data_IF_582463680767
#
_entry.id   IF_582463680767
#
_cell.length_a   1.000
_cell.length_b   1.000
_cell.length_c   1.000
_cell.angle_alpha   90.00
_cell.angle_beta   90.00
_cell.angle_gamma   90.00
#
_symmetry.space_group_name_H-M   'P 1'
#
loop_
_entity.id
_entity.type
_entity.pdbx_description
1 polymer ?
#
# COMPACT_ATOMS: atom_id res chain seq x y z
N UNK A 1 -26.85 -29.93 67.38
CA UNK A 1 -25.52 -30.82 66.61
C UNK A 1 -26.83 -31.26 65.20
N UNK A 2 -26.47 -30.93 64.28
CA UNK A 2 -25.41 -29.66 63.56
C UNK A 2 -26.25 -29.61 61.90
N UNK A 3 -26.21 -28.39 61.96
CA UNK A 3 -27.02 -27.60 60.55
C UNK A 3 -26.05 -27.39 59.58
N UNK A 4 -26.00 -28.60 58.48
CA UNK A 4 -24.87 -28.16 57.63
C UNK A 4 -25.59 -27.47 56.26
N UNK A 5 -25.02 -26.01 56.34
CA UNK A 5 -25.16 -25.16 55.13
C UNK A 5 -24.72 -26.08 53.98
N UNK A 6 -25.69 -26.04 53.38
CA UNK A 6 -25.45 -26.59 51.63
C UNK A 6 -24.89 -24.91 50.76
N UNK A 7 -23.98 -24.88 50.37
CA UNK A 7 -23.57 -23.56 49.48
C UNK A 7 -23.31 -23.87 48.51
N UNK A 8 -24.37 -23.71 47.59
CA UNK A 8 -24.48 -23.99 46.05
C UNK A 8 -23.46 -22.70 45.26
N UNK A 9 -22.58 -23.55 44.91
CA UNK A 9 -22.02 -22.66 43.97
C UNK A 9 -22.33 -22.03 42.50
N UNK A 10 -23.02 -20.80 42.63
CA UNK A 10 -23.20 -20.61 41.51
C UNK A 10 -22.48 -20.50 40.40
N UNK A 11 -22.11 -20.91 39.47
CA UNK A 11 -21.21 -20.73 38.27
C UNK A 11 -21.95 -20.39 37.26
N UNK A 12 -21.91 -19.11 37.33
CA UNK A 12 -22.13 -17.96 36.38
C UNK A 12 -20.69 -17.46 35.37
N UNK A 13 -21.17 -18.82 34.18
CA UNK A 13 -20.70 -18.81 33.33
C UNK A 13 -21.00 -17.75 32.45
N UNK A 14 -20.34 -16.74 32.30
CA UNK A 14 -20.47 -15.37 31.72
C UNK A 14 -20.10 -15.92 30.15
N UNK A 15 -20.53 -16.10 29.61
CA UNK A 15 -20.53 -16.03 27.75
C UNK A 15 -20.84 -15.12 27.16
N UNK A 16 -19.38 -14.10 27.39
CA UNK A 16 -18.85 -13.04 26.46
C UNK A 16 -19.59 -13.83 25.30
N UNK A 17 -20.58 -13.21 24.67
CA UNK A 17 -21.23 -13.00 23.67
C UNK A 17 -20.18 -12.20 22.44
N UNK A 18 -18.69 -12.75 22.27
CA UNK A 18 -18.16 -11.79 21.17
C UNK A 18 -18.68 -12.32 19.68
N UNK A 19 -19.95 -11.91 19.94
CA UNK A 19 -20.94 -11.54 18.34
C UNK A 19 -19.61 -11.80 17.78
N UNK A 20 -19.14 -12.39 16.51
CA UNK A 20 -18.19 -12.65 15.34
C UNK A 20 -18.81 -12.02 14.39
N UNK A 21 -18.12 -10.55 14.39
CA UNK A 21 -18.54 -9.42 13.20
C UNK A 21 -18.74 -10.89 12.07
N UNK A 22 -19.79 -11.56 11.52
CA UNK A 22 -19.93 -11.76 9.80
C UNK A 22 -19.73 -10.80 9.26
N UNK A 23 -18.21 -10.69 8.80
CA UNK A 23 -18.18 -9.72 7.28
C UNK A 23 -18.62 -10.28 6.42
N UNK A 24 -19.30 -9.78 5.45
CA UNK A 24 -20.10 -10.30 4.57
C UNK A 24 -19.15 -11.16 3.46
N UNK A 25 -18.98 -11.46 2.81
CA UNK A 25 -18.19 -12.65 1.72
C UNK A 25 -18.28 -10.91 0.73
N UNK A 26 -17.34 -10.76 0.28
CA UNK A 26 -16.85 -9.78 -1.43
C UNK A 26 -18.20 -10.78 -2.39
N UNK A 27 -19.04 -9.51 -3.43
CA UNK A 27 -20.03 -9.94 -4.02
C UNK A 27 -19.13 -10.67 -4.64
N UNK A 28 -19.14 -11.50 -5.78
CA UNK A 28 -18.16 -12.07 -6.92
C UNK A 28 -18.13 -11.58 -8.24
N UNK A 29 -19.19 -10.31 -8.44
CA UNK A 29 -19.67 -9.64 -9.52
C UNK A 29 -18.25 -8.51 -9.29
N UNK A 30 -17.84 -7.66 -10.79
CA UNK A 30 -17.22 -7.21 -11.42
C UNK A 30 -16.55 -5.30 -10.24
N UNK A 31 -15.67 -5.50 -10.46
CA UNK A 31 -15.45 -4.18 -9.68
C UNK A 31 -15.34 -2.92 -10.72
N UNK A 32 -16.75 -1.99 -10.83
CA UNK A 32 -16.31 -0.97 -11.57
C UNK A 32 -15.85 0.17 -11.44
N UNK A 33 -16.05 0.51 -10.01
CA UNK A 33 -15.57 1.72 -9.47
C UNK A 33 -14.59 1.42 -7.93
N UNK A 34 -13.70 2.20 -7.78
CA UNK A 34 -12.55 2.27 -6.78
C UNK A 34 -13.01 4.05 -6.28
N UNK A 35 -12.91 4.18 -4.86
CA UNK A 35 -12.82 5.71 -4.47
C UNK A 35 -12.16 6.04 -3.20
N UNK A 36 -10.98 6.76 -2.96
CA UNK A 36 -10.36 6.87 -1.93
C UNK A 36 -10.73 8.22 -1.50
N UNK A 37 -10.75 8.38 -0.58
CA UNK A 37 -10.93 9.98 0.17
C UNK A 37 -10.26 9.91 1.51
N UNK A 38 -8.99 11.14 1.39
CA UNK A 38 -8.58 11.82 2.99
C UNK A 38 -8.80 12.32 3.43
N UNK A 39 -9.02 13.01 5.31
CA UNK A 39 -9.64 13.71 5.74
C UNK A 39 -9.22 14.39 6.96
N UNK A 40 -9.04 15.73 6.75
CA UNK A 40 -8.86 16.15 7.88
C UNK A 40 -9.20 15.83 9.24
N UNK A 41 -8.28 15.25 10.30
CA UNK A 41 -8.94 14.25 11.49
C UNK A 41 -9.81 15.41 12.53
N UNK A 42 -9.64 16.91 12.28
CA UNK A 42 -10.24 17.72 13.02
C UNK A 42 -11.64 18.15 12.88
N UNK A 43 -11.64 18.14 11.46
CA UNK A 43 -12.70 18.92 10.95
C UNK A 43 -13.37 18.03 10.25
N UNK A 44 -13.36 16.97 10.06
CA UNK A 44 -13.83 16.10 8.93
C UNK A 44 -13.94 16.34 7.51
N UNK A 45 -13.44 17.44 7.61
CA UNK A 45 -13.62 17.32 5.88
C UNK A 45 -12.59 16.84 4.91
N UNK A 46 -13.00 16.58 3.85
CA UNK A 46 -12.24 15.82 2.59
C UNK A 46 -11.04 16.85 2.10
N UNK A 47 -9.69 16.08 2.46
CA UNK A 47 -8.21 17.09 1.89
C UNK A 47 -8.36 16.76 0.67
N UNK A 48 -8.59 15.41 0.36
CA UNK A 48 -8.15 14.90 -0.83
C UNK A 48 -9.17 13.49 -1.56
N UNK A 49 -9.57 13.17 -2.70
CA UNK A 49 -10.54 12.31 -3.20
C UNK A 49 -9.79 12.17 -4.55
N UNK A 50 -9.86 10.69 -4.84
CA UNK A 50 -9.58 9.72 -6.19
C UNK A 50 -10.61 8.99 -6.02
N UNK A 51 -11.78 8.95 -7.46
CA UNK A 51 -12.20 7.90 -8.04
C UNK A 51 -11.38 7.41 -9.20
N UNK A 52 -11.29 5.62 -9.13
CA UNK A 52 -11.46 5.37 -10.31
C UNK A 52 -12.08 4.44 -10.81
N UNK A 53 -11.95 4.78 -12.16
CA UNK A 53 -12.75 3.54 -13.47
C UNK A 53 -12.35 2.54 -13.30
N UNK A 54 -12.64 1.21 -13.24
CA UNK A 54 -11.93 0.26 -13.37
C UNK A 54 -13.18 -0.80 -14.48
N UNK A 55 -12.05 -1.59 -14.94
CA UNK A 55 -13.21 -2.73 -16.24
C UNK A 55 -11.78 -3.54 -16.25
N UNK A 56 -12.48 -4.65 -16.14
CA UNK A 56 -12.02 -6.02 -16.29
C UNK A 56 -10.53 -6.35 -15.03
N UNK A 57 -10.88 -5.40 -13.84
CA UNK A 57 -10.37 -5.38 -12.47
C UNK A 57 -8.83 -4.72 -12.96
N UNK A 58 -8.96 -3.87 -14.05
CA UNK A 58 -7.53 -3.02 -14.52
C UNK A 58 -7.79 -1.21 -14.00
N UNK A 59 -7.69 -0.74 -13.74
CA UNK A 59 -7.79 0.60 -13.80
C UNK A 59 -7.73 1.60 -15.26
N UNK A 60 -9.01 2.23 -15.46
CA UNK A 60 -8.84 3.06 -16.46
C UNK A 60 -8.48 4.16 -16.74
N UNK A 61 -9.16 5.09 -16.25
CA UNK A 61 -8.82 6.22 -15.34
C UNK A 61 -9.25 6.52 -13.88
N UNK A 62 -8.89 8.14 -13.78
CA UNK A 62 -8.90 8.36 -12.56
C UNK A 62 -9.36 10.19 -12.57
N UNK A 63 -10.15 10.44 -11.66
CA UNK A 63 -10.74 12.06 -11.42
C UNK A 63 -10.55 12.39 -9.93
N UNK A 64 -10.15 13.57 -9.39
CA UNK A 64 -10.75 14.14 -8.48
C UNK A 64 -9.73 15.05 -7.65
N UNK A 65 -9.49 15.56 -6.74
CA UNK A 65 -9.03 16.55 -5.84
C UNK A 65 -7.57 16.26 -5.54
N UNK A 66 -6.77 17.16 -5.15
CA UNK A 66 -5.35 16.85 -4.50
C UNK A 66 -5.77 17.78 -3.21
N UNK A 67 -4.71 17.79 -2.05
CA UNK A 67 -4.87 18.30 -0.73
C UNK A 67 -4.82 20.02 -1.07
N UNK A 68 -4.70 20.42 -2.13
CA UNK A 68 -4.77 22.07 -2.30
C UNK A 68 -6.11 21.86 -3.48
N UNK A 69 -7.00 21.15 -3.32
CA UNK A 69 -8.22 21.30 -3.49
C UNK A 69 -8.48 21.39 -5.30
N UNK A 70 -7.44 21.07 -6.21
CA UNK A 70 -7.20 21.05 -7.70
C UNK A 70 -7.40 20.07 -8.27
N UNK A 71 -7.94 20.21 -9.12
CA UNK A 71 -8.64 18.86 -10.09
C UNK A 71 -7.64 17.94 -10.70
N UNK A 72 -7.14 17.06 -10.32
CA UNK A 72 -6.32 15.70 -10.84
C UNK A 72 -6.84 14.84 -11.28
N UNK A 73 -6.13 14.55 -12.67
CA UNK A 73 -7.43 13.19 -13.37
C UNK A 73 -6.19 12.49 -14.03
N UNK A 74 -6.61 11.40 -14.63
CA UNK A 74 -5.22 10.33 -15.17
C UNK A 74 -5.87 9.56 -16.54
N UNK A 75 -4.88 8.61 -16.98
CA UNK A 75 -5.14 7.45 -17.71
C UNK A 75 -4.34 6.30 -17.18
N UNK A 76 -4.95 5.36 -17.65
CA UNK A 76 -3.78 3.90 -17.98
C UNK A 76 -4.45 3.61 -19.29
N UNK A 77 -2.63 3.29 -19.68
CA UNK A 77 -3.43 2.55 -21.45
C UNK A 77 -2.58 1.33 -20.86
N UNK A 78 -3.18 0.29 -21.97
CA UNK A 78 -2.85 -1.43 -21.91
C UNK A 78 -2.35 -1.54 -23.00
N UNK A 79 -0.95 -2.64 -23.24
CA UNK A 79 -0.93 -3.68 -24.72
C UNK A 79 -0.42 -4.82 -24.50
N UNK A 80 -1.02 -5.64 -24.90
CA UNK A 80 -1.22 -7.07 -24.72
C UNK A 80 -1.50 -7.48 -23.01
N UNK A 81 -2.27 -6.85 -22.19
CA UNK A 81 -3.22 -7.02 -21.26
C UNK A 81 -1.83 -6.26 -19.91
N UNK A 82 -0.61 -5.80 -20.89
CA UNK A 82 -0.03 -4.93 -19.75
C UNK A 82 0.29 -3.55 -19.46
N UNK A 83 0.15 -2.83 -18.00
CA UNK A 83 0.13 -1.46 -18.03
C UNK A 83 1.30 -0.81 -19.11
N UNK A 84 0.95 -0.13 -20.11
CA UNK A 84 2.15 0.58 -20.85
C UNK A 84 2.55 2.21 -20.89
N UNK A 85 1.40 2.64 -20.40
CA UNK A 85 1.54 4.13 -20.27
C UNK A 85 0.61 4.31 -18.92
N UNK A 86 0.94 5.52 -17.93
CA UNK A 86 0.14 6.42 -17.03
C UNK A 86 0.29 8.35 -17.34
N UNK A 87 -0.83 8.48 -17.54
CA UNK A 87 -0.90 9.61 -17.55
C UNK A 87 -1.47 10.63 -17.02
N UNK A 88 -0.91 11.82 -16.00
CA UNK A 88 -1.41 12.54 -15.48
C UNK A 88 -1.54 13.80 -15.55
N UNK A 89 -2.99 14.05 -15.24
CA UNK A 89 -3.05 15.73 -15.26
C UNK A 89 -3.65 16.57 -14.49
N UNK A 90 -3.26 17.92 -14.23
CA UNK A 90 -3.61 18.64 -12.78
C UNK A 90 -4.35 20.02 -13.93
N UNK A 91 -5.60 20.08 -13.60
CA UNK A 91 -6.07 21.65 -14.11
C UNK A 91 -6.73 21.16 -15.59
N UNK A 92 -6.46 20.02 -16.43
CA UNK A 92 -6.55 20.02 -17.41
C UNK A 92 -5.17 19.80 -18.10
N UNK A 93 -3.91 19.99 -17.33
CA UNK A 93 -2.87 20.24 -18.13
C UNK A 93 -1.81 18.87 -17.46
N UNK A 94 -1.17 18.62 -18.76
CA UNK A 94 -0.66 17.14 -18.73
C UNK A 94 0.34 17.96 -17.46
N UNK A 95 0.75 16.87 -16.45
CA UNK A 95 1.66 16.93 -15.30
C UNK A 95 2.77 16.37 -15.48
N UNK A 96 2.38 14.86 -15.89
CA UNK A 96 3.25 13.76 -16.40
C UNK A 96 3.10 12.82 -17.01
N UNK A 97 4.00 11.93 -17.78
CA UNK A 97 3.82 10.88 -18.42
C UNK A 97 4.94 9.93 -18.13
N UNK A 98 3.75 8.56 -17.99
CA UNK A 98 5.11 7.37 -17.36
C UNK A 98 4.58 6.38 -18.20
N UNK A 99 6.12 5.62 -18.93
CA UNK A 99 6.31 4.91 -19.51
C UNK A 99 6.77 3.29 -18.99
N UNK A 100 6.14 2.11 -19.24
CA UNK A 100 6.37 0.71 -18.69
C UNK A 100 6.75 0.14 -19.91
N UNK A 101 8.56 -0.43 -19.87
CA UNK A 101 8.80 -1.35 -20.96
C UNK A 101 9.66 -2.52 -20.43
N UNK A 102 8.81 -3.78 -20.91
CA UNK A 102 9.19 -5.30 -20.52
C UNK A 102 10.29 -6.06 -21.80
N UNK A 103 10.59 -6.92 -20.83
CA UNK A 103 11.41 -8.00 -21.82
C UNK A 103 10.34 -8.90 -22.34
N UNK A 104 10.75 -9.97 -22.92
CA UNK A 104 9.64 -10.82 -24.04
C UNK A 104 9.18 -12.23 -22.96
N UNK A 105 9.85 -12.35 -21.60
CA UNK A 105 9.23 -12.95 -20.66
C UNK A 105 8.16 -12.13 -19.80
N UNK A 106 7.67 -11.10 -20.03
CA UNK A 106 7.12 -10.19 -19.70
C UNK A 106 7.63 -9.46 -18.25
N UNK A 107 8.72 -9.48 -17.86
CA UNK A 107 9.14 -8.76 -16.57
C UNK A 107 9.32 -7.43 -17.14
N UNK A 108 8.92 -6.01 -15.60
CA UNK A 108 8.85 -4.89 -15.90
C UNK A 108 10.92 -4.75 -16.25
N UNK A 109 11.53 -4.04 -17.28
CA UNK A 109 12.75 -3.45 -17.37
C UNK A 109 12.85 -2.72 -17.01
N UNK A 110 11.67 -1.36 -17.61
CA UNK A 110 12.26 -0.13 -17.09
C UNK A 110 10.58 1.01 -16.79
N UNK A 111 11.31 1.13 -16.12
CA UNK A 111 9.97 2.98 -16.09
C UNK A 111 10.83 3.85 -16.93
N UNK A 112 10.06 5.28 -17.21
CA UNK A 112 10.64 6.54 -17.57
C UNK A 112 9.32 7.23 -17.11
N UNK A 113 9.78 8.28 -16.64
CA UNK A 113 8.39 9.56 -16.47
C UNK A 113 8.89 10.43 -16.40
N UNK A 114 8.28 11.34 -17.49
CA UNK A 114 8.18 12.65 -17.59
C UNK A 114 7.33 13.36 -17.06
N UNK A 115 8.32 14.75 -16.16
CA UNK A 115 7.38 15.45 -15.22
C UNK A 115 7.17 16.98 -15.94
N UNK A 116 6.79 17.45 -16.20
CA UNK A 116 6.42 18.64 -16.97
C UNK A 116 5.95 19.79 -15.56
N UNK A 117 6.77 20.48 -14.56
CA UNK A 117 6.58 21.30 -14.08
C UNK A 117 6.95 22.87 -14.25
N UNK A 118 6.13 23.32 -14.41
CA UNK A 118 6.40 25.20 -15.22
C UNK A 118 7.55 24.54 -16.43
N UNK A 119 8.16 25.70 -16.54
CA UNK A 119 9.77 25.49 -17.51
C UNK A 119 10.61 24.55 -17.57
N UNK A 120 10.77 23.73 -16.58
CA UNK A 120 11.18 22.59 -16.35
C UNK A 120 11.22 21.25 -16.36
N UNK A 121 11.66 20.77 -17.60
CA UNK A 121 11.11 19.28 -17.24
C UNK A 121 11.85 18.42 -16.31
N UNK A 122 11.64 17.44 -16.06
CA UNK A 122 12.19 16.45 -14.89
C UNK A 122 12.03 15.03 -15.66
N UNK A 123 12.89 14.38 -15.51
CA UNK A 123 12.83 13.14 -16.48
C UNK A 123 13.71 12.13 -15.06
N UNK A 124 13.29 10.88 -14.83
CA UNK A 124 13.18 9.69 -14.03
C UNK A 124 13.37 8.55 -14.91
N UNK A 125 14.18 7.88 -14.44
CA UNK A 125 14.34 6.85 -15.36
C UNK A 125 14.85 5.73 -14.26
N UNK A 126 13.80 4.86 -14.35
CA UNK A 126 14.38 3.65 -13.72
C UNK A 126 14.42 2.04 -14.24
N UNK A 127 15.56 1.54 -14.14
CA UNK A 127 15.93 -0.10 -14.76
C UNK A 127 15.53 -0.84 -13.98
N UNK A 128 15.28 -2.44 -14.14
CA UNK A 128 15.38 -3.18 -13.37
C UNK A 128 15.74 -4.68 -14.06
N UNK A 129 17.51 -4.99 -13.62
CA UNK A 129 17.97 -5.91 -13.77
C UNK A 129 17.13 -7.40 -13.09
N UNK A 130 16.46 -8.16 -13.55
CA UNK A 130 16.38 -9.57 -13.11
C UNK A 130 17.28 -10.63 -12.83
N UNK A 131 17.29 -11.25 -11.75
CA UNK A 131 17.92 -12.55 -11.69
C UNK A 131 16.54 -13.41 -11.19
N UNK A 132 17.05 -14.88 -10.71
CA UNK A 132 15.72 -15.44 -10.68
C UNK A 132 15.20 -15.21 -9.30
N UNK A 133 15.92 -14.76 -8.33
CA UNK A 133 15.20 -14.41 -7.19
C UNK A 133 15.69 -12.73 -6.36
N UNK A 134 16.33 -12.21 -7.63
CA UNK A 134 16.73 -11.26 -7.02
C UNK A 134 16.54 -9.43 -8.12
N UNK A 135 15.78 -8.82 -7.82
CA UNK A 135 15.73 -7.83 -8.59
C UNK A 135 16.10 -6.61 -8.15
N UNK A 136 18.00 -5.66 -8.94
CA UNK A 136 18.49 -4.78 -8.80
C UNK A 136 17.93 -3.23 -9.18
N UNK A 137 17.78 -2.56 -8.86
CA UNK A 137 16.94 -1.66 -9.29
C UNK A 137 17.77 0.00 -9.60
N UNK A 138 17.86 0.89 -10.42
CA UNK A 138 18.70 2.01 -10.14
C UNK A 138 17.98 3.01 -11.14
N UNK A 139 18.31 3.83 -10.48
CA UNK A 139 17.09 5.42 -10.85
C UNK A 139 18.27 6.02 -11.31
N UNK A 140 18.03 6.57 -12.37
CA UNK A 140 18.74 7.67 -12.92
C UNK A 140 17.65 9.36 -13.11
N UNK A 141 17.96 10.26 -12.71
CA UNK A 141 17.48 12.01 -13.24
C UNK A 141 17.77 12.19 -14.32
N UNK A 142 17.56 13.44 -15.02
CA UNK A 142 17.92 14.54 -16.03
C UNK A 142 17.07 15.30 -15.74
N UNK A 143 17.40 16.19 -15.75
CA UNK A 143 16.33 17.52 -16.70
C UNK A 143 16.18 17.74 -18.20
N UNK A 144 17.31 17.41 -19.01
CA UNK A 144 17.31 17.68 -20.42
C UNK A 144 16.62 16.74 -21.12
N UNK A 145 16.70 15.21 -20.64
CA UNK A 145 16.45 13.88 -21.35
C UNK A 145 17.15 13.27 -22.06
N UNK A 146 18.93 13.76 -21.74
CA UNK A 146 19.93 13.17 -22.34
C UNK A 146 20.89 12.44 -21.48
N UNK A 147 21.48 13.65 -20.72
CA UNK A 147 22.31 13.39 -19.32
C UNK A 147 21.69 12.80 -18.22
N UNK A 148 21.88 11.69 -17.80
CA UNK A 148 21.45 10.67 -16.38
C UNK A 148 22.26 10.27 -15.69
N UNK A 149 21.71 11.14 -14.16
CA UNK A 149 22.49 10.66 -13.47
C UNK A 149 22.40 9.27 -12.61
N UNK A 150 22.90 8.36 -12.92
CA UNK A 150 23.01 6.92 -12.53
C UNK A 150 23.02 6.93 -10.26
N UNK A 151 22.22 6.26 -9.79
CA UNK A 151 22.52 6.15 -8.58
C UNK A 151 21.57 4.80 -8.37
N UNK A 152 22.29 3.62 -7.72
CA UNK A 152 21.76 2.50 -7.36
C UNK A 152 21.00 2.64 -6.36
N UNK A 153 19.68 1.90 -6.32
CA UNK A 153 19.08 2.43 -4.91
C UNK A 153 18.53 1.29 -4.05
N UNK A 154 18.07 0.14 -4.83
CA UNK A 154 17.65 -0.71 -4.49
C UNK A 154 17.96 -1.91 -4.88
N UNK A 155 17.79 -2.88 -3.98
CA UNK A 155 17.74 -4.74 -4.14
C UNK A 155 16.74 -4.93 -3.63
N UNK A 156 15.93 -6.05 -4.56
CA UNK A 156 14.70 -6.42 -3.88
C UNK A 156 14.56 -8.30 -4.02
N UNK A 157 14.37 -9.00 -3.08
CA UNK A 157 14.70 -10.12 -3.01
C UNK A 157 13.59 -10.66 -2.72
N UNK A 158 13.11 -12.33 -3.87
CA UNK A 158 11.99 -12.60 -4.11
C UNK A 158 12.41 -14.30 -3.48
N UNK A 159 10.91 -15.02 -2.49
CA UNK A 159 10.93 -16.39 -2.26
C UNK A 159 10.78 -17.10 -3.83
N UNK A 160 9.83 -18.53 -3.53
CA UNK A 160 9.69 -19.02 -4.66
C UNK A 160 8.52 -18.81 -5.38
N UNK A 161 7.39 -17.92 -4.39
CA UNK A 161 6.41 -17.93 -5.00
C UNK A 161 5.82 -16.17 -5.04
N UNK A 162 7.37 -15.61 -5.74
CA UNK A 162 7.64 -14.24 -6.37
C UNK A 162 7.52 -12.94 -5.00
N UNK A 163 7.18 -13.73 -3.67
CA UNK A 163 6.47 -12.53 -2.61
C UNK A 163 7.94 -11.73 -2.11
N UNK A 164 7.96 -10.77 -2.05
CA UNK A 164 9.22 -9.87 -1.67
C UNK A 164 9.57 -10.02 0.17
N UNK A 165 10.31 -11.03 0.12
CA UNK A 165 10.83 -12.03 1.27
C UNK A 165 12.06 -10.11 2.05
N UNK A 166 12.59 -9.37 1.48
CA UNK A 166 13.00 -8.31 1.61
C UNK A 166 13.48 -7.60 0.54
N UNK A 167 14.01 -5.67 1.44
CA UNK A 167 14.28 -4.87 0.10
C UNK A 167 15.44 -4.22 1.24
N UNK A 168 16.53 -3.87 0.46
CA UNK A 168 17.69 -3.05 0.80
C UNK A 168 17.90 -1.99 0.04
N UNK A 169 18.45 -0.66 0.73
CA UNK A 169 18.34 0.34 0.07
C UNK A 169 19.03 1.42 0.50
N UNK A 170 20.47 1.99 -0.08
CA UNK A 170 21.02 2.80 0.35
C UNK A 170 20.57 4.67 0.53
N UNK A 171 20.84 5.20 1.51
CA UNK A 171 20.70 6.48 1.49
C UNK A 171 21.41 7.90 0.73
N UNK A 172 21.42 8.93 1.09
CA UNK A 172 22.42 9.94 0.24
C UNK A 172 23.42 10.31 1.16
N UNK A 173 23.25 9.92 2.21
CA UNK A 173 24.53 10.13 3.63
C UNK A 173 25.32 8.55 3.74
N UNK A 174 24.93 7.30 2.87
CA UNK A 174 25.66 6.11 2.91
C UNK A 174 25.23 5.18 4.05
N UNK A 175 24.03 5.96 4.39
CA UNK A 175 23.55 4.92 5.57
C UNK A 175 22.65 3.81 4.64
N UNK A 176 23.04 2.48 5.29
CA UNK A 176 21.85 1.56 4.93
C UNK A 176 20.69 0.90 5.43
N UNK A 177 19.52 0.91 4.75
CA UNK A 177 18.38 -0.04 5.08
C UNK A 177 17.79 -0.87 4.54
N UNK A 178 18.29 -2.40 5.39
CA UNK A 178 17.29 -3.47 5.58
C UNK A 178 15.74 -3.08 5.50
N UNK A 179 14.78 -3.91 4.92
CA UNK A 179 13.29 -3.86 5.67
C UNK A 179 13.27 -5.41 4.55
N UNK A 180 12.55 -6.30 5.98
CA UNK A 180 12.44 -7.63 5.80
C UNK A 180 10.64 -8.04 5.69
N UNK A 181 10.02 -8.57 5.31
CA UNK A 181 8.97 -9.14 5.35
C UNK A 181 9.06 -10.27 5.88
N UNK A 182 7.77 -11.03 6.57
CA UNK A 182 7.01 -12.05 6.88
C UNK A 182 5.67 -12.55 6.52
N UNK A 183 5.68 -13.54 5.65
CA UNK A 183 4.39 -14.18 4.99
C UNK A 183 3.76 -14.91 5.85
N UNK A 184 2.51 -14.65 5.60
CA UNK A 184 1.64 -15.96 6.59
C UNK A 184 0.14 -16.27 5.11
N UNK A 185 0.22 -17.60 4.34
CA UNK A 185 -0.75 -17.37 3.44
C UNK A 185 -0.84 -16.78 2.55
N UNK A 186 0.31 -15.96 1.59
CA UNK A 186 0.42 -14.47 1.17
C UNK A 186 0.35 -13.43 1.49
N UNK A 187 -0.11 -13.40 2.74
CA UNK A 187 0.09 -12.08 3.19
C UNK A 187 1.00 -11.54 4.08
N UNK A 188 2.17 -10.50 4.23
CA UNK A 188 2.72 -10.01 5.20
C UNK A 188 2.31 -9.75 6.33
N UNK A 189 2.35 -10.54 7.78
CA UNK A 189 1.98 -10.10 8.97
C UNK A 189 2.74 -9.16 9.68
N UNK A 190 4.02 -9.30 9.56
CA UNK A 190 5.08 -8.90 9.98
C UNK A 190 6.13 -8.56 8.92
N UNK A 191 6.79 -7.20 9.22
CA UNK A 191 7.64 -6.03 8.63
C UNK A 191 8.40 -5.58 9.68
N UNK A 192 9.73 -5.87 9.74
CA UNK A 192 11.08 -5.49 10.32
C UNK A 192 11.77 -4.39 9.20
N UNK A 193 12.22 -3.11 9.37
CA UNK A 193 13.30 -2.40 9.23
C UNK A 193 14.91 -1.82 9.97
N UNK A 194 15.30 -2.46 9.59
CA UNK A 194 16.51 -2.10 10.21
C UNK A 194 17.86 -1.41 9.47
N UNK A 195 18.25 -0.42 10.30
CA UNK A 195 19.66 0.31 10.17
C UNK A 195 20.82 -0.52 9.99
N UNK A 196 21.79 -0.42 8.82
CA UNK A 196 22.99 -0.99 8.75
C UNK A 196 24.03 -0.26 9.01
N UNK A 197 24.89 -0.34 10.09
CA UNK A 197 26.16 0.93 10.54
C UNK A 197 27.27 0.14 10.85
N UNK A 198 28.31 -0.06 10.16
CA UNK A 198 29.07 -0.67 9.71
C UNK A 198 29.51 -2.00 10.21
N UNK A 199 28.33 -2.68 9.64
CA UNK A 199 28.17 -4.20 9.19
C UNK A 199 27.20 -4.59 10.53
N UNK A 200 26.72 -3.58 11.21
CA UNK A 200 25.62 -3.84 12.56
C UNK A 200 24.45 -3.72 12.37
N UNK A 201 23.60 -4.86 12.11
CA UNK A 201 21.98 -4.58 11.88
C UNK A 201 21.32 -4.21 13.12
N UNK A 202 21.20 -3.13 13.36
CA UNK A 202 20.21 -2.89 14.36
C UNK A 202 18.47 -2.79 14.20
N UNK A 203 17.21 -3.40 14.43
CA UNK A 203 16.46 -3.21 14.51
C UNK A 203 15.56 -1.96 14.61
N UNK A 204 15.42 -0.87 14.18
CA UNK A 204 14.97 0.30 14.17
C UNK A 204 13.33 0.19 13.94
N UNK A 205 12.52 -0.15 13.25
CA UNK A 205 11.10 -0.62 13.41
C UNK A 205 10.38 -1.17 12.97
N UNK A 206 9.10 -2.01 13.98
CA UNK A 206 8.69 -3.42 13.26
C UNK A 206 7.24 -2.60 13.57
N UNK A 207 6.65 -3.33 12.55
CA UNK A 207 5.27 -3.45 11.96
C UNK A 207 4.59 -5.22 12.42
N UNK A 208 3.13 -4.95 13.10
CA UNK A 208 2.02 -5.99 12.98
C UNK A 208 0.89 -5.94 12.34
N UNK A 209 0.69 -6.51 11.59
CA UNK A 209 -0.81 -6.89 10.22
C UNK A 209 -1.56 -8.07 10.90
N UNK A 210 -2.05 -7.72 11.31
CA UNK A 210 -3.75 -8.99 11.62
C UNK A 210 -4.07 -8.43 10.03
N UNK A 211 -4.81 -10.00 9.60
CA UNK A 211 -6.04 -9.63 8.45
C UNK A 211 -6.90 -10.68 9.08
N UNK A 212 -8.16 -10.41 8.16
CA UNK A 212 -9.56 -11.64 8.00
C UNK A 212 -9.11 -12.60 7.13
N UNK A 213 -9.85 -13.64 6.62
CA UNK A 213 -9.57 -14.29 5.24
C UNK A 213 -10.14 -13.86 4.20
N UNK A 214 -11.11 -12.79 4.27
CA UNK A 214 -11.56 -11.68 3.11
C UNK A 214 -10.99 -11.27 2.12
N UNK A 215 -11.00 -11.66 1.01
CA UNK A 215 -10.41 -11.28 0.08
C UNK A 215 -10.12 -9.55 0.09
N UNK A 216 -9.01 -9.03 -0.66
CA UNK A 216 -8.43 -7.74 -0.82
C UNK A 216 -8.84 -7.20 -1.66
N UNK A 217 -9.81 -6.70 -2.25
CA UNK A 217 -10.94 -5.64 -3.50
C UNK A 217 -9.31 -4.95 -4.12
N UNK A 218 -8.97 -3.72 -3.39
CA UNK A 218 -7.88 -3.23 -3.71
C UNK A 218 -6.72 -4.37 -4.33
N UNK A 219 -6.40 -4.93 -3.70
CA UNK A 219 -5.07 -5.98 -4.33
C UNK A 219 -5.58 -7.04 -5.86
N UNK A 220 -6.45 -7.08 -5.60
CA UNK A 220 -7.14 -7.69 -6.82
C UNK A 220 -7.06 -6.50 -8.00
N UNK A 221 -7.64 -5.31 -8.37
CA UNK A 221 -7.44 -4.80 -8.78
C UNK A 221 -6.02 -4.00 -9.51
N UNK A 222 -5.33 -4.07 -8.54
CA UNK A 222 -3.38 -3.52 -8.41
C UNK A 222 -2.92 -4.63 -9.08
N UNK A 223 -3.28 -5.82 -8.39
CA UNK A 223 -2.47 -7.47 -9.22
C UNK A 223 -2.90 -6.88 -10.56
N UNK A 224 -3.95 -7.24 -11.21
CA UNK A 224 -4.38 -6.88 -12.33
C UNK A 224 -3.74 -5.81 -13.05
N UNK A 225 -3.95 -4.42 -12.61
CA UNK A 225 -3.39 -3.41 -12.84
C UNK A 225 -1.79 -3.27 -13.52
N UNK A 226 -0.79 -3.88 -12.55
CA UNK A 226 0.28 -3.74 -12.36
C UNK A 226 0.90 -4.94 -12.74
N UNK A 227 0.75 -6.44 -12.08
CA UNK A 227 0.77 -7.60 -11.60
C UNK A 227 1.43 -7.46 -10.30
N UNK A 228 1.44 -9.00 -9.48
CA UNK A 228 2.04 -8.66 -8.14
C UNK A 228 3.57 -8.28 -7.90
N UNK A 229 4.59 -8.82 -8.76
CA UNK A 229 6.05 -8.77 -8.92
C UNK A 229 6.00 -7.25 -8.92
N UNK A 230 5.73 -6.49 -9.97
CA UNK A 230 5.33 -4.94 -9.93
C UNK A 230 4.98 -4.17 -9.09
N UNK A 231 3.92 -4.90 -8.34
CA UNK A 231 3.45 -4.42 -6.98
C UNK A 231 5.32 -4.18 -6.04
N UNK A 232 5.45 -5.21 -6.01
CA UNK A 232 6.71 -5.04 -5.00
C UNK A 232 7.64 -4.52 -5.49
N UNK A 233 7.98 -4.29 -6.63
CA UNK A 233 8.63 -2.93 -7.03
C UNK A 233 7.89 -1.79 -6.87
N UNK A 234 6.99 -1.56 -7.16
CA UNK A 234 6.71 -0.08 -6.69
C UNK A 234 6.61 0.43 -5.62
N UNK A 235 6.44 -0.88 -4.45
CA UNK A 235 6.57 -0.41 -3.05
C UNK A 235 7.64 0.16 -2.53
N UNK A 236 8.77 -0.55 -2.98
CA UNK A 236 9.81 0.18 -3.09
C UNK A 236 10.10 2.03 -3.30
N UNK A 237 10.21 1.73 -4.75
CA UNK A 237 9.74 3.40 -5.09
C UNK A 237 8.92 4.44 -4.45
N UNK A 238 7.89 4.05 -3.49
CA UNK A 238 7.80 5.04 -2.47
C UNK A 238 7.55 5.47 -1.25
N UNK A 239 9.03 4.71 -1.22
CA UNK A 239 9.58 4.70 0.23
C UNK A 239 9.63 5.99 1.02
N UNK A 240 9.55 7.24 0.02
CA UNK A 240 9.81 8.52 0.77
C UNK A 240 8.50 8.08 2.13
N UNK A 241 9.78 8.61 3.33
CA UNK A 241 9.30 8.84 4.69
C UNK A 241 7.52 9.15 5.49
N UNK A 242 7.02 9.08 4.77
CA UNK A 242 5.38 8.91 4.43
C UNK A 242 4.94 7.10 5.29
N UNK A 243 4.65 7.37 6.66
CA UNK A 243 4.52 6.15 7.39
C UNK A 243 3.98 4.91 6.37
N UNK A 244 4.82 3.87 6.38
CA UNK A 244 4.72 2.42 5.54
C UNK A 244 3.37 1.78 5.39
N UNK A 245 2.61 1.98 6.36
CA UNK A 245 1.41 1.76 7.05
C UNK A 245 0.14 1.35 5.65
N UNK A 246 0.02 2.23 4.77
CA UNK A 246 -0.71 2.44 3.87
C UNK A 246 -0.22 1.35 2.36
N UNK A 247 1.07 1.16 2.54
CA UNK A 247 1.52 0.07 1.00
C UNK A 247 1.51 -1.27 1.51
N UNK A 248 0.87 -1.71 2.35
CA UNK A 248 0.13 -3.12 2.68
C UNK A 248 -0.53 -3.31 1.97
N UNK A 249 -1.87 -2.46 1.65
CA UNK A 249 -3.17 -2.59 1.52
C UNK A 249 -3.13 -3.05 0.15
N UNK A 250 -1.89 -2.65 -0.19
CA UNK A 250 -1.62 -2.97 -2.63
C UNK A 250 -0.97 -3.98 -2.24
N UNK A 251 -0.70 -4.75 -1.50
CA UNK A 251 0.00 -6.15 -1.57
C UNK A 251 -0.26 -7.15 -0.84
N UNK A 252 -1.45 -7.02 0.51
CA UNK A 252 -2.23 -8.09 0.55
C UNK A 252 -3.22 -8.62 0.09
N UNK A 253 -3.57 -9.69 -0.40
CA UNK A 253 -4.39 -10.62 -0.82
C UNK A 253 -5.36 -10.87 0.32
N UNK A 254 -5.14 -10.42 1.00
CA UNK A 254 -6.69 -10.57 2.81
C UNK A 254 -6.55 -8.90 3.17
N UNK A 255 -7.77 -8.89 3.23
CA UNK A 255 -8.11 -7.68 4.35
C UNK A 255 -7.47 -7.27 5.34
N UNK A 256 -6.90 -6.13 5.46
CA UNK A 256 -6.23 -5.88 6.34
C UNK A 256 -7.47 -5.72 7.77
N UNK A 257 -7.27 -6.22 9.04
CA UNK A 257 -8.06 -5.77 10.21
C UNK A 257 -7.32 -4.91 10.94
N UNK A 258 -5.93 -5.18 11.61
CA UNK A 258 -5.39 -3.86 12.12
C UNK A 258 -3.75 -3.80 11.84
N UNK A 259 -3.03 -2.85 12.22
CA UNK A 259 -1.89 -2.23 11.90
C UNK A 259 -1.45 -2.00 13.05
N UNK A 260 -0.14 -2.74 13.77
CA UNK A 260 0.29 -1.75 15.00
C UNK A 260 2.04 -1.22 14.28
N UNK A 261 2.58 -0.15 14.56
CA UNK A 261 3.54 0.07 13.84
C UNK A 261 4.48 1.19 15.38
N UNK A 262 6.09 0.28 15.59
CA UNK A 262 6.91 0.97 16.80
C UNK A 262 8.13 0.96 16.05
N UNK A 263 8.40 2.26 16.51
CA UNK A 263 10.23 2.70 16.11
C UNK A 263 10.71 1.87 17.62
N UNK A 264 11.47 1.61 17.39
CA UNK A 264 12.16 1.15 18.58
C UNK A 264 12.93 1.95 19.49
N UNK A 265 13.31 3.06 19.14
CA UNK A 265 14.29 4.40 19.34
C UNK A 265 13.11 5.10 19.56
N UNK A 266 12.03 4.97 19.89
CA UNK A 266 10.85 5.72 20.75
C UNK A 266 9.97 5.30 21.53
N UNK A 267 9.01 6.07 22.09
CA UNK A 267 8.30 5.25 23.23
C UNK A 267 6.85 5.33 22.19
N UNK A 268 6.64 5.84 21.14
CA UNK A 268 5.40 5.86 20.54
C UNK A 268 5.34 4.50 19.75
N UNK A 269 3.78 4.03 20.20
CA UNK A 269 3.17 3.49 19.14
C UNK A 269 2.09 4.09 18.28
N UNK A 270 2.37 3.50 17.20
CA UNK A 270 1.02 4.14 16.00
C UNK A 270 0.36 3.01 15.68
N UNK A 271 -1.11 3.62 16.19
CA UNK A 271 -1.92 2.26 16.22
C UNK A 271 -2.63 2.31 15.06
N UNK A 272 -3.90 1.39 13.99
CA UNK A 272 -4.47 2.05 13.17
C UNK A 272 -5.34 1.15 13.85
N UNK A 273 -6.83 1.56 13.50
CA UNK A 273 -8.22 1.30 13.64
C UNK A 273 -8.62 0.62 12.16
N UNK A 274 -8.96 -0.58 11.26
CA UNK A 274 -9.66 -0.56 10.43
C UNK A 274 -11.24 -0.85 10.62
N UNK A 275 -12.18 0.05 10.39
CA UNK A 275 -13.82 -0.50 10.27
C UNK A 275 -14.27 -0.41 9.09
N UNK A 276 -14.69 -2.14 8.86
CA UNK A 276 -14.87 -2.18 7.52
C UNK A 276 -16.70 -2.43 7.68
N UNK A 277 -17.28 -1.64 6.49
CA UNK A 277 -18.88 -1.71 6.76
C UNK A 277 -18.78 -1.73 5.23
N UNK A 278 -20.19 -2.90 5.09
CA UNK A 278 -20.83 -3.39 4.07
C UNK A 278 -22.10 -2.37 4.15
N UNK A 279 -22.33 -1.20 2.59
CA UNK A 279 -22.99 -0.61 2.57
C UNK A 279 -24.35 -0.86 2.02
N UNK A 280 -24.14 -1.94 1.36
CA UNK A 280 -25.73 -2.58 0.65
C UNK A 280 -24.36 -3.94 -0.45
N UNK A 281 -25.04 -4.66 -0.89
CA UNK A 281 -24.31 -5.70 -1.91
C UNK A 281 -23.77 -5.39 -3.08
N UNK A 282 -23.75 -4.13 -3.57
CA UNK A 282 -23.11 -3.68 -4.26
C UNK A 282 -21.77 -2.49 -3.86
N UNK A 283 -21.96 -1.97 -2.66
CA UNK A 283 -20.67 -1.41 -2.01
C UNK A 283 -20.45 -1.46 -0.98
N UNK A 284 -18.72 -1.53 -0.82
CA UNK A 284 -18.26 -2.13 0.80
C UNK A 284 -16.86 -0.80 0.84
N UNK A 285 -17.52 -0.34 2.03
CA UNK A 285 -16.59 0.54 2.57
C UNK A 285 -15.73 0.49 3.47
N UNK A 286 -14.31 0.95 3.60
CA UNK A 286 -13.59 0.50 4.28
C UNK A 286 -13.09 2.16 5.27
N UNK A 287 -13.17 2.55 6.35
CA UNK A 287 -12.73 3.28 7.02
C UNK A 287 -11.80 2.88 7.87
N UNK A 288 -10.14 4.29 7.55
CA UNK A 288 -9.28 3.98 8.59
C UNK A 288 -8.80 4.81 9.28
N UNK A 289 -8.73 4.57 10.52
CA UNK A 289 -8.22 5.79 11.49
C UNK A 289 -7.06 5.69 12.13
N UNK A 290 -6.06 6.32 12.10
CA UNK A 290 -4.57 6.28 12.88
C UNK A 290 -4.29 7.25 14.04
N UNK A 291 -4.37 6.73 15.11
CA UNK A 291 -3.98 7.55 16.03
C UNK A 291 -2.63 6.94 16.82
N UNK A 292 -1.63 8.22 17.40
CA UNK A 292 -0.29 7.94 18.54
C UNK A 292 -1.38 8.06 19.60
N UNK A 293 -0.64 6.89 20.75
CA UNK A 293 -0.81 6.97 21.80
C UNK A 293 -0.68 8.23 22.60
N UNK A 294 -1.82 8.81 23.02
CA UNK A 294 -1.53 10.01 23.83
C UNK A 294 -1.88 11.45 22.92
N UNK A 295 -1.76 11.62 21.47
CA UNK A 295 -1.98 12.74 20.56
C UNK A 295 -3.01 12.85 20.01
N UNK A 296 -4.03 11.72 19.74
CA UNK A 296 -5.02 11.64 19.21
C UNK A 296 -5.15 11.43 17.33
N UNK A 297 -6.07 11.75 16.91
CA UNK A 297 -6.00 10.92 15.51
C UNK A 297 -5.09 11.71 14.58
N UNK A 298 -4.49 10.78 13.73
CA UNK A 298 -3.21 12.10 13.35
C UNK A 298 -4.10 12.00 11.73
N UNK A 299 -4.45 10.77 11.03
CA UNK A 299 -5.02 10.88 9.90
C UNK A 299 -6.31 9.65 10.17
N UNK A 300 -7.41 10.28 8.69
CA UNK A 300 -8.44 9.69 8.69
C UNK A 300 -8.62 9.64 6.95
N UNK A 301 -9.17 8.61 6.53
CA UNK A 301 -9.33 7.95 5.19
C UNK A 301 -10.22 6.90 4.77
N UNK A 302 -11.23 7.01 3.63
CA UNK A 302 -12.10 5.76 3.43
C UNK A 302 -11.63 5.66 2.04
N UNK A 303 -12.22 4.23 1.94
CA UNK A 303 -11.75 3.64 0.78
C UNK A 303 -13.56 3.12 0.12
N UNK A 304 -14.26 3.21 -0.41
CA UNK A 304 -15.29 2.86 -1.34
C UNK A 304 -15.05 1.77 -2.61
N UNK A 305 -15.81 0.55 -2.34
CA UNK A 305 -15.76 0.30 -3.97
C UNK A 305 -16.92 -0.24 -4.27
N UNK A 306 -16.84 -0.29 -5.74
CA UNK A 306 -18.90 -0.46 -6.45
C UNK A 306 -18.57 -1.81 -7.46
N UNK A 307 -19.43 -2.48 -7.21
CA UNK A 307 -19.60 -3.59 -7.92
C UNK A 307 -20.81 -3.66 -8.59
N UNK A 308 -21.11 -4.10 -10.01
CA UNK A 308 -21.74 -4.46 -11.11
C UNK A 308 -23.09 -5.30 -10.23
#
# INVERSE_FOLDING_TARGET
MKNIFYVGLFLLTFTACTDEIVIPSLPNNQIFSYTYKNFDPNTGDVKDSIKYKISNNKILTYEGINGLKEPVSGQFKYVNERLSERIVKKNGVLLSTETFTYDNNGNLIETFKKQEEGSVNNYKKTTFNHTPDTIFVNEAKSTDGLNFQTKIIAKIVLDENQNGIYYENEFSNGGHQITEYIYNNNAPIKYNTYRINNSNKTLWSESFITTTNETNALYKILEKTFSKKKLMILHYQNASFSPTFFKFRNISPRTIQQFNYEIKSSPLVTKFEITNSIINDQHVKSTYRSAIDGFGALTSFEESFSYN
#
